data_IF_313659336757
#
_entry.id   IF_313659336757
#
_cell.length_a   1.000
_cell.length_b   1.000
_cell.length_c   1.000
_cell.angle_alpha   90.00
_cell.angle_beta   90.00
_cell.angle_gamma   90.00
#
_symmetry.space_group_name_H-M   'P 1'
#
loop_
_entity.id
_entity.type
_entity.pdbx_description
1 polymer ?
#
# COMPACT_ATOMS: atom_id res chain seq x y z
N UNK A 1 -1.18 -15.32 -21.63
CA UNK A 1 -1.75 -14.88 -20.49
C UNK A 1 -0.74 -15.26 -18.81
N UNK A 2 0.03 -13.66 -18.97
CA UNK A 2 0.60 -14.36 -17.57
C UNK A 2 -0.37 -14.22 -16.15
N UNK A 3 -1.12 -15.68 -15.93
CA UNK A 3 -2.07 -15.15 -14.73
C UNK A 3 -1.23 -15.07 -13.86
N UNK A 4 -1.82 -14.68 -12.60
CA UNK A 4 -0.38 -14.26 -11.49
C UNK A 4 -1.24 -15.16 -10.52
N UNK A 5 -0.35 -16.40 -10.16
CA UNK A 5 -0.28 -17.92 -9.96
C UNK A 5 0.59 -17.39 -8.24
N UNK A 6 -0.79 -17.85 -7.56
CA UNK A 6 -0.66 -17.63 -5.66
C UNK A 6 -0.02 -18.93 -5.46
N UNK A 7 1.01 -18.96 -4.85
CA UNK A 7 1.54 -19.98 -3.92
C UNK A 7 1.80 -20.03 -2.22
N UNK A 8 0.76 -21.05 -2.27
CA UNK A 8 0.70 -21.24 -0.75
C UNK A 8 1.67 -22.30 -0.03
N UNK A 9 2.67 -22.32 0.51
CA UNK A 9 3.79 -23.13 1.32
C UNK A 9 3.36 -23.44 2.55
N UNK A 10 2.81 -24.67 2.80
CA UNK A 10 1.93 -25.33 4.09
C UNK A 10 2.82 -26.13 5.19
N UNK A 11 3.99 -25.56 5.67
CA UNK A 11 4.88 -25.81 6.86
C UNK A 11 4.16 -27.14 7.48
N UNK A 12 4.66 -28.28 7.85
CA UNK A 12 4.32 -29.00 8.91
C UNK A 12 5.04 -28.31 10.35
N UNK A 13 4.24 -28.50 11.16
CA UNK A 13 4.52 -28.68 12.63
C UNK A 13 5.41 -29.39 13.34
N UNK A 14 6.29 -30.49 12.60
CA UNK A 14 7.26 -31.21 12.91
C UNK A 14 8.49 -31.03 12.36
N UNK A 15 9.58 -30.26 12.69
CA UNK A 15 10.60 -29.81 12.07
C UNK A 15 11.81 -31.09 11.97
N UNK A 16 11.71 -31.67 10.92
CA UNK A 16 12.96 -33.34 11.07
C UNK A 16 14.31 -32.87 10.01
N UNK A 17 14.40 -31.68 10.49
CA UNK A 17 15.37 -31.25 10.03
C UNK A 17 15.45 -31.28 7.99
N UNK A 18 14.66 -32.03 7.15
CA UNK A 18 14.63 -31.87 6.25
C UNK A 18 14.11 -30.53 5.25
N UNK A 19 14.13 -29.97 4.16
CA UNK A 19 13.61 -29.21 3.38
C UNK A 19 12.26 -29.07 2.50
N UNK A 20 12.01 -30.69 2.81
CA UNK A 20 11.10 -31.31 1.90
C UNK A 20 9.28 -31.74 2.95
N UNK A 21 9.32 -31.07 4.32
CA UNK A 21 8.72 -31.21 5.46
C UNK A 21 7.16 -30.49 4.95
N UNK A 22 7.21 -29.77 3.79
CA UNK A 22 6.02 -28.42 3.52
C UNK A 22 5.82 -29.03 2.23
N UNK A 23 3.87 -28.92 2.28
CA UNK A 23 3.26 -28.54 1.09
C UNK A 23 3.32 -27.28 0.27
N UNK A 24 3.32 -27.59 -1.20
CA UNK A 24 3.47 -26.10 -2.19
C UNK A 24 1.87 -26.42 -2.80
N UNK A 25 0.88 -25.69 -2.90
CA UNK A 25 0.31 -25.22 -3.28
C UNK A 25 0.14 -24.14 -4.36
N UNK A 26 -0.45 -24.55 -5.78
CA UNK A 26 -0.66 -23.33 -6.42
C UNK A 26 -2.30 -23.31 -7.01
N UNK A 27 -2.68 -22.01 -6.76
CA UNK A 27 -3.81 -21.76 -7.49
C UNK A 27 -4.00 -20.48 -7.88
N UNK A 28 -5.01 -20.33 -8.69
CA UNK A 28 -5.15 -18.80 -9.17
C UNK A 28 -6.63 -18.36 -8.86
N UNK A 29 -6.35 -17.31 -8.10
CA UNK A 29 -7.57 -16.39 -7.58
C UNK A 29 -8.55 -16.02 -7.98
N UNK A 30 -10.08 -16.33 -8.43
CA UNK A 30 -10.77 -16.07 -9.08
C UNK A 30 -11.98 -15.62 -8.46
N UNK A 31 -12.49 -14.00 -8.51
CA UNK A 31 -13.43 -13.58 -7.40
C UNK A 31 -15.34 -13.15 -8.54
N UNK A 32 -15.11 -14.44 -9.95
CA UNK A 32 -15.70 -14.92 -10.46
C UNK A 32 -16.61 -13.54 -11.81
N UNK A 33 -15.54 -12.44 -11.69
CA UNK A 33 -15.72 -11.41 -12.58
C UNK A 33 -14.98 -11.28 -13.80
N UNK A 34 -13.85 -12.76 -13.87
CA UNK A 34 -12.93 -13.21 -15.04
C UNK A 34 -12.09 -11.58 -16.04
N UNK A 35 -12.20 -12.13 -16.86
CA UNK A 35 -11.44 -11.49 -17.76
C UNK A 35 -12.39 -9.49 -17.96
N UNK A 36 -13.45 -9.48 -17.59
CA UNK A 36 -14.06 -8.16 -17.25
C UNK A 36 -13.10 -7.61 -16.44
N UNK A 37 -12.62 -7.56 -15.32
CA UNK A 37 -11.65 -6.57 -14.69
C UNK A 37 -10.25 -6.67 -14.75
N UNK A 38 -9.95 -7.48 -15.90
CA UNK A 38 -8.18 -8.13 -16.22
C UNK A 38 -7.52 -6.41 -16.64
N UNK A 39 -8.21 -6.00 -17.33
CA UNK A 39 -8.03 -4.43 -18.19
C UNK A 39 -7.83 -3.52 -17.04
N UNK A 40 -8.23 -3.21 -15.39
CA UNK A 40 -8.13 -2.74 -14.56
C UNK A 40 -6.83 -3.01 -14.36
N UNK A 41 -5.96 -1.60 -13.19
CA UNK A 41 -4.99 -1.45 -13.01
C UNK A 41 -4.00 -2.81 -11.86
N UNK A 42 -3.34 -3.27 -11.98
CA UNK A 42 -2.92 -4.02 -11.05
C UNK A 42 -2.91 -5.79 -11.62
N UNK A 43 -3.99 -5.95 -12.64
CA UNK A 43 -4.36 -7.18 -13.16
C UNK A 43 -5.65 -7.47 -12.25
N UNK A 44 -6.40 -6.50 -12.44
CA UNK A 44 -7.93 -5.85 -11.58
C UNK A 44 -8.04 -6.31 -10.49
N UNK A 45 -6.49 -5.96 -9.31
CA UNK A 45 -6.74 -5.93 -8.25
C UNK A 45 -7.59 -4.42 -7.55
N UNK A 46 -6.99 -3.25 -8.46
CA UNK A 46 -7.28 -2.00 -7.73
C UNK A 46 -9.27 -2.09 -8.32
N UNK A 47 -9.53 -2.52 -8.98
CA UNK A 47 -10.83 -2.91 -9.08
C UNK A 47 -11.75 -3.73 -8.35
N UNK A 48 -11.08 -4.39 -8.00
CA UNK A 48 -11.71 -5.54 -6.74
C UNK A 48 -11.64 -4.75 -5.42
N UNK A 49 -10.80 -4.19 -5.00
CA UNK A 49 -10.23 -3.28 -3.99
C UNK A 49 -11.65 -2.47 -3.73
N UNK A 50 -11.97 -1.52 -4.60
CA UNK A 50 -13.15 -0.97 -4.57
C UNK A 50 -14.25 -1.41 -4.77
N UNK A 51 -14.27 -2.31 -5.60
CA UNK A 51 -15.99 -3.25 -5.24
C UNK A 51 -16.50 -3.76 -4.01
N UNK A 52 -15.24 -4.34 -3.51
CA UNK A 52 -15.66 -4.80 -1.85
C UNK A 52 -16.33 -4.01 -1.27
N UNK A 53 -14.74 -2.35 -0.99
CA UNK A 53 -15.16 -1.07 -0.21
C UNK A 53 -16.90 -0.50 -0.34
N UNK A 54 -17.03 -0.76 -1.88
CA UNK A 54 -18.67 -0.13 -2.39
C UNK A 54 -19.32 -1.08 -1.52
N UNK A 55 -19.45 -2.43 -1.90
CA UNK A 55 -20.32 -3.34 -1.63
C UNK A 55 -20.72 -3.41 -0.06
N UNK A 56 -19.62 -3.40 1.17
CA UNK A 56 -19.62 -2.77 2.47
C UNK A 56 -20.25 -1.78 2.68
N UNK A 57 -19.96 -0.33 2.24
CA UNK A 57 -20.95 0.66 2.27
C UNK A 57 -22.21 0.66 1.92
N UNK A 58 -22.27 -0.27 0.89
CA UNK A 58 -24.26 -0.31 0.36
C UNK A 58 -24.38 -1.71 1.15
N UNK A 59 -23.97 -2.36 2.31
CA UNK A 59 -24.41 -3.13 3.26
C UNK A 59 -24.62 -4.34 3.08
N UNK A 60 -23.35 -5.07 2.12
CA UNK A 60 -23.18 -6.50 2.21
C UNK A 60 -22.00 -6.84 3.17
N UNK A 61 -22.85 -7.68 4.15
CA UNK A 61 -21.55 -8.35 5.32
C UNK A 61 -20.61 -8.99 4.74
N UNK A 62 -20.50 -9.48 3.82
CA UNK A 62 -19.72 -10.48 3.24
C UNK A 62 -18.57 -10.32 2.33
N UNK A 63 -18.71 -8.55 2.40
CA UNK A 63 -18.14 -8.30 1.34
C UNK A 63 -16.47 -8.04 2.16
N UNK A 64 -15.56 -8.80 1.34
CA UNK A 64 -14.23 -8.89 1.76
C UNK A 64 -12.76 -7.61 1.73
N UNK A 65 -13.23 -7.04 2.93
CA UNK A 65 -12.41 -5.79 3.09
C UNK A 65 -11.69 -6.31 4.69
N UNK A 66 -10.45 -4.95 4.54
CA UNK A 66 -9.76 -5.27 5.78
C UNK A 66 -10.69 -3.49 6.83
N UNK A 67 -11.36 -3.82 8.12
CA UNK A 67 -11.78 -2.50 8.71
C UNK A 67 -10.23 -1.63 8.87
N UNK A 68 -11.04 -0.52 9.59
CA UNK A 68 -10.25 0.40 9.83
C UNK A 68 -8.98 0.32 10.90
N UNK A 69 -9.37 -0.84 11.96
CA UNK A 69 -8.43 -1.15 12.63
C UNK A 69 -7.92 -2.28 12.30
N UNK A 70 -7.50 -2.82 11.44
CA UNK A 70 -7.05 -4.05 10.84
C UNK A 70 -6.17 -3.45 10.27
N UNK A 71 -6.66 -2.31 9.40
CA UNK A 71 -5.59 -1.87 8.43
C UNK A 71 -4.73 -0.48 9.63
N UNK A 72 -5.39 -0.01 10.65
CA UNK A 72 -4.14 0.33 11.89
C UNK A 72 -3.17 -0.90 11.88
N UNK A 73 -3.57 -2.25 12.41
CA UNK A 73 -2.72 -2.99 12.92
C UNK A 73 -1.53 -2.99 11.95
N UNK A 74 -1.91 -2.88 10.62
CA UNK A 74 -0.53 -2.98 9.68
C UNK A 74 0.41 -1.90 9.49
N UNK A 75 -0.54 -0.69 9.72
CA UNK A 75 0.52 0.32 9.72
C UNK A 75 0.88 0.32 10.63
N UNK A 76 0.53 0.38 11.57
CA UNK A 76 0.82 0.99 13.31
C UNK A 76 2.40 0.58 13.58
N UNK A 77 2.74 -0.73 13.20
CA UNK A 77 4.20 -1.16 13.26
C UNK A 77 5.02 -0.70 12.70
N UNK A 78 5.01 -0.29 11.32
CA UNK A 78 5.84 1.06 10.61
C UNK A 78 6.23 2.34 11.33
N UNK A 79 5.17 2.63 11.79
CA UNK A 79 5.07 4.22 12.41
C UNK A 79 5.63 4.33 13.50
N UNK A 80 5.69 2.81 14.61
CA UNK A 80 5.95 2.74 15.68
C UNK A 80 7.62 2.39 15.52
N UNK A 81 8.03 1.62 14.55
CA UNK A 81 9.58 1.63 14.28
C UNK A 81 10.18 2.86 13.67
N UNK A 82 9.88 3.89 13.40
CA UNK A 82 10.41 4.82 12.79
C UNK A 82 10.53 5.74 13.80
N UNK A 83 9.67 5.47 14.91
CA UNK A 83 9.45 6.40 16.31
C UNK A 83 10.80 5.82 17.11
N UNK A 84 10.71 4.58 17.02
CA UNK A 84 11.86 3.90 17.89
C UNK A 84 13.67 4.75 17.23
N UNK A 85 13.28 4.13 15.43
CA UNK A 85 14.64 4.72 15.07
C UNK A 85 15.13 5.92 15.37
N UNK A 86 14.33 7.04 15.44
CA UNK A 86 14.25 8.64 16.04
C UNK A 86 14.74 9.01 17.78
N UNK A 87 14.54 7.88 18.33
CA UNK A 87 14.74 8.05 19.86
C UNK A 87 15.67 6.94 20.00
N UNK A 88 16.76 6.28 19.33
CA UNK A 88 18.22 5.45 19.08
C UNK A 88 18.14 4.35 19.17
N UNK A 89 16.51 3.40 18.46
CA UNK A 89 16.50 2.42 18.87
C UNK A 89 16.09 1.72 19.97
N UNK A 90 15.15 2.19 20.69
CA UNK A 90 14.45 2.04 21.83
C UNK A 90 13.65 1.28 21.81
N UNK A 91 12.74 0.28 22.75
CA UNK A 91 11.58 0.18 22.47
C UNK A 91 10.30 0.66 22.88
N UNK A 92 9.37 0.51 22.14
CA UNK A 92 8.25 2.04 21.83
C UNK A 92 7.01 0.77 22.08
N UNK A 93 6.02 0.71 23.01
CA UNK A 93 4.64 0.19 22.61
C UNK A 93 4.33 0.88 21.75
N UNK A 94 3.04 -0.27 20.87
CA UNK A 94 1.86 -0.20 19.58
C UNK A 94 1.16 -0.02 20.25
N UNK A 95 0.07 1.19 20.75
CA UNK A 95 -0.63 1.46 21.15
C UNK A 95 -1.97 0.54 20.63
N UNK A 96 -3.12 0.03 21.39
CA UNK A 96 -4.24 -0.76 20.98
C UNK A 96 -5.23 0.42 20.53
N UNK A 97 -5.33 1.02 19.66
CA UNK A 97 -6.65 1.97 19.02
C UNK A 97 -8.08 1.55 18.82
N UNK A 98 -8.48 0.32 18.81
CA UNK A 98 -9.74 -0.47 19.51
C UNK A 98 -9.91 0.22 21.35
N UNK A 99 -8.71 0.23 21.84
CA UNK A 99 -9.24 1.13 23.59
C UNK A 99 -9.45 2.81 23.27
N UNK A 100 -10.59 2.84 23.99
CA UNK A 100 -10.80 4.49 23.55
C UNK A 100 -9.75 5.28 24.62
N UNK A 101 -9.30 4.49 25.80
CA UNK A 101 -8.37 5.62 26.48
C UNK A 101 -6.85 5.59 25.73
N UNK A 102 -6.87 4.74 25.32
CA UNK A 102 -5.22 4.26 24.56
C UNK A 102 -5.38 5.56 22.65
N UNK A 103 -6.43 5.47 22.44
CA UNK A 103 -6.79 6.32 21.25
C UNK A 103 -6.89 7.85 21.84
N UNK A 104 -7.57 7.87 23.06
CA UNK A 104 -7.76 9.31 23.03
C UNK A 104 -6.19 9.92 23.37
N UNK A 105 -5.39 9.13 23.76
CA UNK A 105 -4.17 9.99 24.08
C UNK A 105 -3.18 10.44 23.11
N UNK A 106 -3.48 9.69 22.01
CA UNK A 106 -2.89 9.73 20.29
C UNK A 106 -3.75 11.02 19.65
N UNK A 107 -4.83 11.46 19.96
CA UNK A 107 -5.71 12.06 19.22
C UNK A 107 -5.32 13.04 18.70
N UNK A 108 -4.17 14.01 19.58
CA UNK A 108 -3.59 14.96 19.12
C UNK A 108 -2.28 14.79 18.38
N UNK A 109 -1.77 13.89 18.18
CA UNK A 109 -0.23 13.48 17.55
C UNK A 109 -0.20 13.56 16.26
N UNK A 110 0.24 15.11 15.98
CA UNK A 110 0.21 15.28 14.68
C UNK A 110 1.62 14.74 13.72
N UNK A 111 2.60 13.96 14.54
CA UNK A 111 3.95 13.76 14.40
C UNK A 111 4.38 13.11 12.82
N UNK A 112 4.84 13.87 11.77
CA UNK A 112 4.85 13.65 10.52
C UNK A 112 6.37 13.94 9.95
N UNK A 113 6.22 14.06 8.95
CA UNK A 113 7.35 14.64 7.68
C UNK A 113 7.11 15.82 6.80
N UNK A 114 5.56 16.28 6.90
CA UNK A 114 4.91 17.38 6.57
C UNK A 114 4.80 18.55 7.32
N UNK A 115 5.48 19.54 7.11
CA UNK A 115 5.72 20.90 7.84
C UNK A 115 4.19 21.61 8.17
N UNK A 116 3.75 21.43 7.00
CA UNK A 116 1.89 21.72 7.10
C UNK A 116 1.27 21.36 8.01
N UNK A 117 1.57 20.15 8.19
CA UNK A 117 0.75 18.82 8.92
C UNK A 117 1.46 18.70 10.45
N UNK A 118 2.33 18.87 10.65
CA UNK A 118 3.14 18.14 11.72
C UNK A 118 3.15 19.51 13.03
N UNK A 119 3.45 20.84 12.56
CA UNK A 119 3.57 21.59 13.06
C UNK A 119 4.95 21.55 14.47
N UNK A 120 4.73 21.69 15.60
CA UNK A 120 5.96 21.67 16.73
C UNK A 120 6.23 19.85 16.47
N UNK A 121 5.54 18.85 15.96
CA UNK A 121 5.81 17.69 15.77
C UNK A 121 6.61 17.41 14.68
N UNK A 122 7.10 18.08 13.88
CA UNK A 122 8.12 17.55 12.56
C UNK A 122 8.85 16.81 12.80
N UNK A 123 8.81 15.14 11.88
CA UNK A 123 9.72 14.53 12.04
C UNK A 123 10.74 14.84 11.05
N UNK A 124 12.17 14.43 10.98
CA UNK A 124 12.85 14.57 9.85
C UNK A 124 12.54 13.37 8.70
N UNK A 125 12.44 13.67 7.56
CA UNK A 125 12.48 12.59 6.33
C UNK A 125 13.27 11.56 6.39
N UNK A 126 14.25 11.61 7.09
CA UNK A 126 15.12 10.25 6.79
C UNK A 126 15.98 10.47 8.54
N UNK A 127 16.12 8.98 9.13
CA UNK A 127 17.19 8.95 10.32
C UNK A 127 17.64 9.62 10.53
N UNK A 128 18.74 9.92 9.42
CA UNK A 128 20.23 11.08 9.32
C UNK A 128 19.68 12.43 9.59
N UNK A 129 18.44 12.83 9.11
CA UNK A 129 18.24 14.26 9.31
C UNK A 129 16.75 14.54 8.07
N UNK A 130 16.48 15.37 7.99
CA UNK A 130 16.04 15.98 5.85
C UNK A 130 17.29 16.31 5.59
N UNK A 131 17.35 15.65 4.35
CA UNK A 131 18.30 16.56 3.54
C UNK A 131 18.15 17.84 3.04
N UNK A 132 18.92 18.71 2.55
CA UNK A 132 18.73 19.71 1.88
C UNK A 132 19.23 19.83 0.69
N UNK A 133 18.22 19.55 -0.14
CA UNK A 133 18.09 19.61 -1.56
C UNK A 133 17.86 20.92 -2.21
N UNK A 134 18.65 21.17 -2.87
CA UNK A 134 18.87 22.52 -3.54
C UNK A 134 17.90 22.81 -4.13
N UNK A 135 16.83 23.95 -4.76
CA UNK A 135 15.64 24.11 -5.48
C UNK A 135 15.92 23.76 -7.04
N UNK A 136 17.03 23.51 -7.22
CA UNK A 136 17.15 23.46 -9.00
C UNK A 136 17.28 21.99 -9.03
N UNK A 137 17.24 21.52 -7.83
CA UNK A 137 17.05 19.77 -8.42
C UNK A 137 15.48 19.35 -8.26
N UNK A 138 14.76 20.11 -7.46
CA UNK A 138 13.57 20.15 -7.40
C UNK A 138 13.23 20.72 -8.75
N UNK A 139 13.20 21.84 -9.12
CA UNK A 139 12.93 21.97 -10.91
C UNK A 139 13.41 21.22 -12.34
N UNK A 140 14.80 20.67 -11.63
CA UNK A 140 14.91 20.21 -12.58
C UNK A 140 14.00 18.44 -13.20
N UNK A 141 14.10 17.93 -12.05
CA UNK A 141 13.24 16.80 -11.64
C UNK A 141 11.39 17.07 -11.67
N UNK A 142 11.17 18.11 -11.73
CA UNK A 142 9.82 18.73 -11.93
C UNK A 142 9.71 19.00 -13.37
N UNK A 143 10.41 18.77 -14.45
CA UNK A 143 11.11 19.61 -15.48
C UNK A 143 10.79 17.83 -16.56
N UNK A 144 11.91 16.75 -15.80
CA UNK A 144 12.01 15.61 -16.57
C UNK A 144 10.59 14.71 -16.20
N UNK A 145 9.86 15.03 -15.47
CA UNK A 145 8.48 14.63 -15.13
C UNK A 145 7.41 14.74 -15.64
N UNK A 146 7.80 16.23 -16.25
CA UNK A 146 6.72 17.27 -16.99
C UNK A 146 6.45 15.98 -18.50
N UNK A 147 8.34 16.20 -18.67
CA UNK A 147 8.37 15.59 -20.20
C UNK A 147 7.83 14.30 -20.25
N UNK A 148 8.31 13.19 -19.28
CA UNK A 148 7.89 11.76 -19.46
C UNK A 148 6.33 11.57 -18.91
N UNK A 149 5.43 12.51 -18.69
CA UNK A 149 4.08 12.44 -18.80
C UNK A 149 3.28 12.73 -20.56
N UNK A 150 4.46 13.90 -20.73
CA UNK A 150 3.90 14.06 -22.16
C UNK A 150 4.33 13.69 -22.92
N UNK A 151 4.83 12.57 -22.88
CA UNK A 151 5.55 11.14 -24.11
C UNK A 151 4.35 10.00 -23.53
N UNK A 152 3.96 9.71 -22.35
CA UNK A 152 3.10 8.66 -21.90
C UNK A 152 1.70 9.05 -22.56
N UNK A 153 0.93 10.69 -22.22
CA UNK A 153 0.01 11.09 -22.99
C UNK A 153 -0.19 10.45 -24.52
N UNK A 154 0.77 10.48 -24.95
CA UNK A 154 1.16 10.50 -26.48
C UNK A 154 0.86 9.21 -26.55
N UNK A 155 1.32 8.63 -25.89
CA UNK A 155 1.04 6.69 -25.93
C UNK A 155 -0.06 6.37 -26.24
N UNK A 156 -0.46 7.09 -24.90
CA UNK A 156 -2.08 6.36 -24.25
C UNK A 156 -3.22 6.69 -25.79
N UNK A 157 -2.88 8.09 -26.01
CA UNK A 157 -3.96 9.03 -27.31
C UNK A 157 -3.36 7.87 -28.01
N UNK A 158 -2.45 7.56 -29.12
CA UNK A 158 -2.30 6.79 -29.81
C UNK A 158 -2.76 5.55 -30.08
N UNK A 159 -2.66 4.56 -28.86
CA UNK A 159 -3.63 3.53 -28.66
C UNK A 159 -4.99 3.16 -28.95
N UNK A 160 -5.30 4.52 -28.15
CA UNK A 160 -6.86 4.62 -28.26
C UNK A 160 -7.30 5.12 -29.76
N UNK A 161 -6.71 5.73 -30.61
CA UNK A 161 -7.28 5.94 -31.87
C UNK A 161 -6.75 4.86 -32.47
N UNK A 162 -5.84 3.96 -32.68
CA UNK A 162 -6.06 2.45 -33.35
C UNK A 162 -6.63 1.57 -32.76
N UNK A 163 -7.26 1.66 -31.66
CA UNK A 163 -8.64 0.82 -31.14
C UNK A 163 -9.93 1.04 -31.78
N UNK A 164 -10.28 2.26 -32.07
CA UNK A 164 -11.51 3.16 -32.30
C UNK A 164 -11.61 2.62 -34.08
N UNK A 165 -10.29 2.71 -34.40
CA UNK A 165 -10.04 2.24 -36.22
C UNK A 165 -10.58 0.79 -36.59
N UNK A 166 -10.85 -0.07 -35.60
CA UNK A 166 -11.30 -1.56 -35.73
C UNK A 166 -12.45 -1.73 -35.59
N UNK A 167 -13.44 -0.99 -35.49
CA UNK A 167 -14.88 -1.21 -35.31
C UNK A 167 -15.29 -1.07 -36.96
#
# INVERSE_FOLDING_TARGET
MDGHIAKIYVNKDEYDGGYETGSLRSYFPDHGMGDRVAGFGHGGSDFYSMYFFINKILGDENADIIDVYEALDMFLPGLFAYRSILAGGVSVAIPNLRNKDEREAWRNDTACSDPKAAGDMLWPTMSAGTPDIPMEVYEYMAKLWAEECAKTEGTYRQAALTQGSKQ
#
